data_IF_624536108050
#
_entry.id   IF_624536108050
#
_cell.length_a   1.000
_cell.length_b   1.000
_cell.length_c   1.000
_cell.angle_alpha   90.00
_cell.angle_beta   90.00
_cell.angle_gamma   90.00
#
_symmetry.space_group_name_H-M   'P 1'
#
loop_
_entity.id
_entity.type
_entity.pdbx_description
1 polymer ?
#
# COMPACT_ATOMS: atom_id res chain seq x y z
N UNK A 1 -6.35 -15.54 21.96
CA UNK A 1 -6.37 -15.16 24.05
C UNK A 1 -7.95 -14.16 23.58
N UNK A 2 -7.59 -12.84 22.97
CA UNK A 2 -8.70 -11.86 23.15
C UNK A 2 -10.06 -12.79 23.14
N UNK A 3 -10.45 -13.53 22.28
CA UNK A 3 -11.87 -14.25 22.30
C UNK A 3 -12.31 -14.93 23.51
N UNK A 4 -11.40 -15.42 24.18
CA UNK A 4 -11.75 -15.81 25.42
C UNK A 4 -12.18 -15.15 26.63
N UNK A 5 -11.91 -13.74 26.20
CA UNK A 5 -12.40 -12.63 27.23
C UNK A 5 -13.13 -11.91 26.94
N UNK A 6 -13.14 -11.09 25.68
CA UNK A 6 -14.80 -10.59 25.03
C UNK A 6 -15.02 -11.03 23.49
N UNK A 7 -16.14 -10.72 23.29
CA UNK A 7 -16.99 -10.78 21.75
C UNK A 7 -16.55 -10.06 21.14
N UNK A 8 -16.55 -9.09 21.60
CA UNK A 8 -16.32 -7.33 20.78
C UNK A 8 -14.65 -7.04 20.97
N UNK A 9 -14.17 -6.52 20.01
CA UNK A 9 -12.92 -5.77 19.53
C UNK A 9 -12.97 -4.29 19.02
N UNK A 10 -12.32 -3.35 19.60
CA UNK A 10 -12.20 -2.06 18.25
C UNK A 10 -11.01 -1.93 17.75
N UNK A 11 -10.96 -2.01 16.63
CA UNK A 11 -9.72 -1.42 15.57
C UNK A 11 -10.01 -0.22 14.84
N UNK A 12 -8.82 0.14 15.16
CA UNK A 12 -8.16 1.82 14.43
C UNK A 12 -8.22 1.40 13.33
N UNK A 13 -8.91 0.67 12.28
CA UNK A 13 -8.75 1.07 11.00
C UNK A 13 -9.59 1.73 10.50
N UNK A 14 -9.45 2.60 9.52
CA UNK A 14 -9.81 3.82 8.50
C UNK A 14 -9.68 5.15 9.49
N UNK A 15 -8.90 4.80 10.26
CA UNK A 15 -8.03 5.77 11.01
C UNK A 15 -7.38 7.15 10.25
N UNK A 16 -6.41 6.36 9.38
CA UNK A 16 -5.22 6.40 8.35
C UNK A 16 -5.96 7.40 7.15
N UNK A 17 -6.85 6.50 6.44
CA UNK A 17 -7.54 6.80 5.25
C UNK A 17 -8.67 8.01 5.66
N UNK A 18 -9.06 8.00 6.44
CA UNK A 18 -10.23 9.54 6.82
C UNK A 18 -9.53 10.25 7.54
N UNK A 19 -8.19 10.36 7.96
CA UNK A 19 -8.03 11.41 8.80
C UNK A 19 -6.15 11.54 8.37
N UNK A 20 -5.99 11.05 7.12
CA UNK A 20 -4.56 10.96 6.10
C UNK A 20 -3.45 11.07 7.46
N UNK A 21 -3.41 9.48 7.15
CA UNK A 21 -2.05 9.45 8.08
C UNK A 21 -1.44 7.98 7.48
N UNK A 22 -0.97 8.46 5.96
CA UNK A 22 0.00 8.16 5.64
C UNK A 22 0.99 8.90 4.84
N UNK A 23 2.48 8.64 4.86
CA UNK A 23 3.44 9.29 4.02
C UNK A 23 2.87 10.05 2.78
N UNK A 24 2.12 8.56 1.92
CA UNK A 24 2.06 9.25 0.45
C UNK A 24 0.96 10.07 0.41
N UNK A 25 0.18 10.25 1.57
CA UNK A 25 -1.28 11.71 1.66
C UNK A 25 -0.44 13.04 1.90
N UNK A 26 0.97 13.17 2.76
CA UNK A 26 1.80 14.23 2.72
C UNK A 26 2.46 14.49 1.69
N UNK A 27 3.42 13.64 0.87
CA UNK A 27 3.79 13.18 -0.26
C UNK A 27 2.86 14.59 -1.55
N UNK A 28 1.48 13.96 -1.39
CA UNK A 28 0.40 14.67 -2.08
C UNK A 28 0.12 15.89 -1.99
N UNK A 29 0.30 16.45 -0.49
CA UNK A 29 -0.05 17.92 -0.19
C UNK A 29 0.87 18.61 -0.75
N UNK A 30 2.21 17.71 -0.70
CA UNK A 30 3.19 18.67 -0.61
C UNK A 30 3.61 18.65 -2.39
N UNK A 31 3.46 17.76 -3.60
CA UNK A 31 2.82 18.05 -4.87
C UNK A 31 2.52 18.84 -5.32
N UNK A 32 0.69 19.04 -4.54
CA UNK A 32 -0.44 19.99 -4.80
C UNK A 32 0.14 21.01 -4.25
N UNK A 33 1.01 21.78 -3.26
CA UNK A 33 1.33 22.74 -3.10
C UNK A 33 3.12 22.86 -2.87
N UNK A 34 4.17 22.63 -3.75
CA UNK A 34 5.26 22.68 -3.16
C UNK A 34 6.23 23.95 -2.65
N UNK A 35 6.87 23.44 -1.72
CA UNK A 35 7.93 24.81 -1.37
C UNK A 35 9.14 25.12 -2.02
N UNK A 36 9.87 25.60 -1.14
CA UNK A 36 11.21 25.61 -2.01
C UNK A 36 11.83 24.48 -1.70
N UNK A 37 11.99 23.56 -0.65
CA UNK A 37 12.86 22.97 -0.46
C UNK A 37 12.33 21.37 -1.02
N UNK A 38 10.92 21.07 -1.66
CA UNK A 38 9.95 20.74 -2.42
C UNK A 38 10.87 20.47 -4.31
N UNK A 39 10.91 21.87 -4.43
CA UNK A 39 11.33 22.30 -5.45
C UNK A 39 12.99 22.11 -6.07
N UNK A 40 13.70 21.97 -4.82
CA UNK A 40 15.17 21.87 -4.99
C UNK A 40 15.10 20.09 -4.63
N UNK A 41 14.68 19.25 -4.56
CA UNK A 41 14.37 18.07 -4.36
C UNK A 41 14.54 17.49 -5.59
N UNK A 42 13.04 18.41 -6.64
CA UNK A 42 13.33 18.01 -8.15
C UNK A 42 14.01 18.21 -8.66
N UNK A 43 14.36 19.46 -8.66
CA UNK A 43 15.85 20.22 -9.48
C UNK A 43 16.83 18.85 -9.23
N UNK A 44 17.13 18.22 -8.20
CA UNK A 44 18.47 17.47 -7.72
C UNK A 44 17.88 16.06 -8.03
N UNK A 45 16.64 15.57 -8.94
CA UNK A 45 16.78 14.12 -9.56
C UNK A 45 17.72 13.58 -9.77
N UNK A 46 18.44 13.96 -11.34
CA UNK A 46 19.63 13.32 -11.47
C UNK A 46 20.72 12.67 -10.16
N UNK A 47 21.03 13.74 -9.13
CA UNK A 47 21.83 13.28 -8.09
C UNK A 47 20.96 11.61 -7.85
N UNK A 48 19.71 12.11 -7.08
CA UNK A 48 18.45 11.16 -6.49
C UNK A 48 19.24 10.34 -7.11
N UNK A 49 18.68 9.45 -8.27
CA UNK A 49 18.54 8.63 -9.66
C UNK A 49 19.93 7.77 -9.33
N UNK A 50 21.44 8.35 -9.56
CA UNK A 50 22.54 8.03 -9.16
C UNK A 50 23.27 7.78 -7.55
N UNK A 51 22.58 7.68 -6.52
CA UNK A 51 23.21 7.27 -5.28
C UNK A 51 22.29 6.23 -5.00
N UNK A 52 23.11 5.06 -4.21
CA UNK A 52 22.77 3.97 -3.86
C UNK A 52 21.62 3.99 -3.08
N UNK A 53 20.84 3.03 -3.41
CA UNK A 53 19.42 2.62 -3.05
C UNK A 53 19.12 1.83 -2.46
N UNK A 54 18.83 1.88 -1.34
CA UNK A 54 18.66 0.46 -0.26
C UNK A 54 17.39 0.77 0.63
N UNK A 55 16.73 -0.25 0.93
CA UNK A 55 15.63 -0.20 2.38
C UNK A 55 16.15 -0.34 3.50
N UNK A 56 17.71 -1.12 3.52
CA UNK A 56 18.27 -1.71 4.38
C UNK A 56 19.10 -0.37 5.37
N UNK A 57 19.33 0.74 4.43
CA UNK A 57 20.57 1.85 5.27
C UNK A 57 19.41 2.98 5.29
N UNK A 58 19.87 3.67 6.11
CA UNK A 58 18.97 5.02 6.82
C UNK A 58 19.50 5.88 5.44
N UNK A 59 20.56 5.92 5.36
CA UNK A 59 20.79 6.66 3.69
C UNK A 59 20.01 6.27 2.24
N UNK A 60 20.56 4.95 2.20
CA UNK A 60 19.72 4.45 1.15
C UNK A 60 18.56 4.84 0.94
N UNK A 61 17.50 4.62 1.99
CA UNK A 61 16.08 4.65 2.05
C UNK A 61 15.56 6.03 1.87
N UNK A 62 16.38 6.93 2.63
CA UNK A 62 16.35 8.22 1.95
C UNK A 62 16.19 8.89 0.49
N UNK A 63 17.48 8.34 0.23
CA UNK A 63 17.83 8.53 -1.04
C UNK A 63 16.55 8.19 -2.59
N UNK A 64 16.29 6.85 -1.98
CA UNK A 64 14.60 6.20 -2.61
C UNK A 64 14.02 6.60 -2.30
N UNK A 65 13.46 7.36 -1.08
CA UNK A 65 12.17 8.41 -1.33
C UNK A 65 12.13 9.57 -1.79
N UNK A 66 13.78 10.20 -1.77
CA UNK A 66 13.90 11.73 -2.58
C UNK A 66 13.32 11.74 -4.28
N UNK A 67 14.12 10.16 -4.73
CA UNK A 67 14.07 9.71 -6.27
C UNK A 67 12.92 9.33 -6.43
N UNK A 68 12.00 9.15 -5.49
CA UNK A 68 10.33 8.62 -5.90
C UNK A 68 9.75 9.99 -5.63
N UNK A 69 10.11 10.52 -4.54
CA UNK A 69 9.70 11.50 -4.68
C UNK A 69 9.68 13.02 -5.75
N UNK A 70 10.53 12.91 -6.43
CA UNK A 70 11.02 13.26 -7.48
C UNK A 70 10.68 13.21 -8.94
N UNK A 71 10.65 11.99 -8.97
CA UNK A 71 9.63 11.28 -10.67
C UNK A 71 8.41 11.38 -10.60
N UNK A 72 7.80 11.10 -9.08
CA UNK A 72 6.28 11.63 -9.13
C UNK A 72 5.57 12.90 -8.99
N UNK A 73 6.70 14.23 -9.13
CA UNK A 73 6.32 14.97 -9.28
C UNK A 73 5.42 15.98 -10.12
N UNK A 74 5.97 15.25 -11.56
CA UNK A 74 5.74 15.87 -12.72
C UNK A 74 4.31 15.13 -13.07
N UNK A 75 3.81 13.94 -12.41
CA UNK A 75 2.98 13.71 -12.56
C UNK A 75 1.28 14.03 -12.33
N UNK A 76 0.25 13.50 -12.61
CA UNK A 76 -1.16 13.72 -12.50
C UNK A 76 -1.27 13.05 -11.55
N UNK A 77 -2.50 13.66 -10.37
CA UNK A 77 -2.87 12.85 -9.44
C UNK A 77 -3.14 11.45 -9.16
N UNK A 78 -3.84 11.18 -10.47
CA UNK A 78 -4.05 9.96 -10.37
C UNK A 78 -2.62 8.93 -10.87
N UNK A 79 -1.87 9.52 -11.68
CA UNK A 79 -0.53 8.49 -11.83
C UNK A 79 0.01 8.67 -10.89
N UNK A 80 0.31 9.73 -9.57
CA UNK A 80 1.02 9.84 -8.47
C UNK A 80 -0.04 8.89 -7.87
N UNK A 81 -1.08 8.45 -7.42
CA UNK A 81 -2.12 7.74 -6.68
C UNK A 81 -1.90 6.35 -7.28
N UNK A 82 -1.90 6.06 -8.82
CA UNK A 82 -1.69 4.48 -9.28
C UNK A 82 -0.75 3.85 -8.71
N UNK A 83 0.97 5.05 -8.54
CA UNK A 83 2.38 4.64 -8.88
C UNK A 83 2.37 4.36 -7.42
N UNK A 84 1.48 4.87 -5.79
CA UNK A 84 1.75 4.78 -5.05
C UNK A 84 1.09 3.82 -3.96
N UNK A 85 0.36 3.00 -5.13
CA UNK A 85 -0.72 1.86 -4.65
C UNK A 85 -0.09 0.97 -4.98
N UNK A 86 0.43 0.46 -6.69
CA UNK A 86 1.28 -0.98 -6.91
C UNK A 86 2.78 -0.81 -6.30
N UNK A 87 2.65 -1.98 -6.13
CA UNK A 87 3.91 -2.39 -5.55
C UNK A 87 5.25 -3.15 -6.56
N UNK A 88 4.28 -2.93 -7.61
CA UNK A 88 5.84 -3.24 -8.44
C UNK A 88 5.39 -2.17 -10.11
N UNK A 89 6.43 -2.46 -11.17
CA UNK A 89 6.04 -0.98 -12.25
C UNK A 89 5.88 -2.05 -13.23
N UNK A 90 4.12 -1.38 -14.11
CA UNK A 90 3.93 -1.72 -15.18
C UNK A 90 4.64 -2.64 -16.38
N UNK A 91 5.92 -2.21 -16.52
CA UNK A 91 7.11 -3.16 -17.54
C UNK A 91 6.93 -4.32 -17.04
N UNK A 92 7.21 -5.03 -15.95
CA UNK A 92 7.29 -6.12 -15.17
C UNK A 92 6.13 -6.80 -15.40
N UNK A 93 5.00 -6.44 -15.10
CA UNK A 93 3.43 -7.05 -15.28
C UNK A 93 3.51 -7.15 -16.51
N UNK A 94 3.74 -6.42 -17.27
CA UNK A 94 3.69 -6.42 -18.69
C UNK A 94 4.80 -7.56 -19.38
N UNK A 95 5.90 -7.75 -18.67
CA UNK A 95 6.60 -9.11 -18.68
C UNK A 95 5.88 -10.34 -18.43
N UNK A 96 5.39 -10.29 -17.32
CA UNK A 96 4.33 -11.11 -16.66
C UNK A 96 3.26 -11.93 -17.29
N UNK A 97 2.56 -11.11 -18.11
CA UNK A 97 1.51 -11.42 -18.74
C UNK A 97 1.33 -12.10 -20.25
N UNK A 98 0.82 -13.09 -20.62
CA UNK A 98 0.76 -13.62 -21.72
C UNK A 98 -0.26 -13.02 -22.63
N UNK A 99 -1.18 -12.68 -22.22
CA UNK A 99 -2.29 -12.21 -22.80
C UNK A 99 -2.71 -10.88 -22.83
N UNK A 100 -2.21 -10.35 -23.96
CA UNK A 100 -2.12 -8.66 -24.07
C UNK A 100 -3.61 -7.98 -23.85
N UNK A 101 -4.76 -8.88 -24.01
CA UNK A 101 -5.89 -8.47 -23.64
C UNK A 101 -6.15 -8.65 -22.25
N UNK A 102 -5.23 -8.81 -21.61
CA UNK A 102 -5.44 -8.58 -20.19
C UNK A 102 -4.95 -7.04 -19.66
N UNK A 103 -4.47 -6.61 -20.28
CA UNK A 103 -3.79 -5.72 -19.92
C UNK A 103 -4.63 -4.04 -20.51
N UNK A 104 -5.64 -4.52 -21.09
CA UNK A 104 -6.84 -3.36 -21.55
C UNK A 104 -7.44 -3.77 -19.99
N UNK A 105 -7.92 -4.61 -19.60
CA UNK A 105 -8.41 -4.94 -18.23
C UNK A 105 -7.86 -4.11 -17.38
N UNK A 106 -6.48 -4.29 -16.95
CA UNK A 106 -5.69 -3.69 -16.29
C UNK A 106 -5.87 -2.08 -15.79
N UNK A 107 -6.23 -1.13 -17.36
CA UNK A 107 -6.30 -0.02 -17.70
C UNK A 107 -7.35 0.18 -16.73
N UNK A 108 -8.80 -0.47 -17.71
CA UNK A 108 -10.34 -0.13 -16.80
C UNK A 108 -9.89 0.17 -15.37
N UNK A 109 -9.33 -1.17 -14.74
CA UNK A 109 -9.42 -1.21 -13.40
C UNK A 109 -8.71 -0.07 -13.03
N UNK A 110 -7.43 0.69 -13.77
CA UNK A 110 -6.61 1.65 -12.85
C UNK A 110 -7.71 2.73 -12.93
N UNK A 111 -8.14 3.01 -14.05
CA UNK A 111 -9.05 4.46 -14.27
C UNK A 111 -10.23 4.05 -13.11
N UNK A 112 -11.00 3.13 -12.76
CA UNK A 112 -11.54 2.92 -11.70
C UNK A 112 -11.49 3.27 -10.45
N UNK A 113 -10.01 2.94 -10.19
CA UNK A 113 -9.05 3.13 -8.94
C UNK A 113 -8.78 4.86 -8.86
N UNK A 114 -8.86 5.61 -9.61
CA UNK A 114 -8.42 6.65 -9.20
C UNK A 114 -9.72 7.67 -9.48
N UNK A 115 -10.97 7.31 -9.98
CA UNK A 115 -12.53 7.86 -10.37
C UNK A 115 -12.76 8.59 -8.92
N UNK A 116 -12.05 8.15 -7.82
CA UNK A 116 -12.81 8.80 -6.54
C UNK A 116 -11.87 10.51 -6.48
N UNK A 117 -10.87 10.26 -6.99
CA UNK A 117 -9.94 11.46 -7.06
C UNK A 117 -10.65 12.76 -7.39
N UNK A 118 -11.36 12.70 -7.88
CA UNK A 118 -12.34 13.70 -8.92
C UNK A 118 -13.80 14.25 -8.04
N UNK A 119 -13.77 13.29 -7.25
CA UNK A 119 -15.31 13.41 -6.72
C UNK A 119 -15.12 14.11 -5.23
N UNK A 120 -14.21 14.12 -4.90
CA UNK A 120 -13.65 15.82 -4.07
C UNK A 120 -12.65 16.03 -3.83
N UNK A 121 -12.53 17.94 -3.95
CA UNK A 121 -11.57 17.99 -3.88
C UNK A 121 -10.15 18.13 -2.94
N UNK A 122 -8.93 18.84 -3.27
CA UNK A 122 -7.30 18.20 -2.37
C UNK A 122 -7.33 16.67 -2.38
N UNK A 123 -6.48 16.65 -1.15
CA UNK A 123 -6.39 15.52 -0.44
C UNK A 123 -7.45 14.57 -0.14
N UNK A 124 -9.22 15.27 -0.05
CA UNK A 124 -10.03 14.59 0.31
C UNK A 124 -10.27 13.08 -0.62
N UNK A 125 -10.29 13.19 -2.39
CA UNK A 125 -9.78 12.44 -3.26
C UNK A 125 -9.05 11.72 -3.30
N UNK A 126 -8.05 11.48 -2.62
CA UNK A 126 -7.52 10.30 -2.70
C UNK A 126 -7.69 9.43 -1.02
N UNK A 127 -8.26 10.47 -0.26
CA UNK A 127 -8.27 9.77 1.15
C UNK A 127 -9.84 8.93 0.84
N UNK A 128 -10.84 9.23 0.42
CA UNK A 128 -11.70 8.67 -0.78
C UNK A 128 -11.39 7.18 -1.45
N UNK A 129 -10.50 7.54 -2.33
CA UNK A 129 -9.93 6.44 -2.99
C UNK A 129 -9.53 5.40 -2.09
N UNK A 130 -8.80 5.59 -0.81
CA UNK A 130 -8.28 4.81 -0.09
C UNK A 130 -9.72 4.02 0.76
N UNK A 131 -10.44 4.80 1.18
CA UNK A 131 -11.87 4.33 2.09
C UNK A 131 -12.43 3.23 0.74
N UNK A 132 -12.23 3.79 -0.53
CA UNK A 132 -13.22 2.67 -1.36
C UNK A 132 -12.44 1.31 -1.92
N UNK A 133 -10.97 1.27 -2.29
CA UNK A 133 -10.03 0.85 -2.20
C UNK A 133 -9.38 0.11 -1.47
N UNK A 134 -8.77 0.56 -0.72
CA UNK A 134 -7.77 0.11 0.56
C UNK A 134 -7.99 -0.37 1.36
N UNK A 135 -9.21 -0.02 2.15
CA UNK A 135 -9.90 -0.37 3.11
C UNK A 135 -10.77 -2.31 2.64
N UNK A 136 -11.70 -1.76 1.96
CA UNK A 136 -12.42 -2.65 1.53
C UNK A 136 -11.47 -4.56 0.74
N UNK A 137 -10.27 -3.83 0.14
CA UNK A 137 -9.63 -4.81 -0.89
C UNK A 137 -8.57 -5.70 0.17
N UNK A 138 -7.82 -5.13 1.42
CA UNK A 138 -6.93 -5.17 2.19
C UNK A 138 -7.04 -5.37 3.75
N UNK A 139 -7.70 -4.35 4.20
CA UNK A 139 -7.30 -4.00 5.44
C UNK A 139 -8.75 -4.89 6.34
N UNK A 140 -9.79 -4.55 6.01
CA UNK A 140 -10.87 -5.16 6.61
C UNK A 140 -11.61 -6.47 6.08
N UNK A 141 -10.97 -7.04 4.76
CA UNK A 141 -11.37 -8.67 4.22
C UNK A 141 -10.61 -9.06 5.77
N UNK A 142 -9.42 -9.09 5.47
CA UNK A 142 -8.48 -9.59 6.18
C UNK A 142 -8.74 -9.28 8.12
N UNK A 143 -9.19 -8.47 8.44
CA UNK A 143 -9.23 -8.39 9.49
C UNK A 143 -11.02 -9.40 9.60
N UNK A 144 -12.20 -8.70 9.17
CA UNK A 144 -13.14 -9.70 8.87
C UNK A 144 -13.31 -10.98 9.16
N UNK A 145 -12.45 -11.35 8.12
CA UNK A 145 -12.29 -13.11 7.90
C UNK A 145 -11.98 -13.90 8.87
N UNK A 146 -10.38 -13.17 9.47
CA UNK A 146 -9.57 -13.91 11.07
C UNK A 146 -10.29 -13.68 11.56
N UNK A 147 -10.95 -12.38 12.16
CA UNK A 147 -11.33 -12.29 13.33
C UNK A 147 -12.97 -13.57 13.17
N UNK A 148 -13.54 -13.86 12.69
CA UNK A 148 -15.02 -14.72 12.57
C UNK A 148 -14.52 -15.93 12.52
N UNK A 149 -13.39 -16.15 11.80
CA UNK A 149 -12.74 -18.05 11.98
C UNK A 149 -12.54 -18.43 13.48
N UNK A 150 -12.54 -17.04 14.32
CA UNK A 150 -12.50 -17.23 15.75
C UNK A 150 -13.50 -16.76 16.84
N UNK A 151 -14.70 -16.20 16.14
CA UNK A 151 -15.92 -15.87 16.67
C UNK A 151 -15.73 -14.52 17.51
N UNK A 152 -14.82 -13.60 17.10
CA UNK A 152 -14.86 -12.43 17.31
C UNK A 152 -14.82 -11.58 16.72
N UNK A 153 -15.77 -10.07 16.85
CA UNK A 153 -16.64 -9.43 16.08
C UNK A 153 -15.49 -8.08 16.30
N UNK A 154 -15.16 -7.59 14.64
CA UNK A 154 -14.18 -6.49 15.18
C UNK A 154 -14.43 -5.01 14.70
N UNK A 155 -14.99 -3.92 15.53
CA UNK A 155 -15.69 -3.22 15.16
C UNK A 155 -14.71 -2.18 14.58
N UNK A 156 -14.51 -1.11 13.73
CA UNK A 156 -13.93 0.07 13.35
C UNK A 156 -14.29 1.22 13.49
N UNK A 157 -14.30 1.68 14.65
CA UNK A 157 -15.39 2.93 15.04
C UNK A 157 -14.78 4.27 13.88
N UNK A 158 -14.19 4.54 13.67
CA UNK A 158 -13.48 5.40 12.94
C UNK A 158 -14.13 5.61 11.45
N UNK A 159 -14.79 4.45 11.01
CA UNK A 159 -15.59 3.95 9.93
C UNK A 159 -17.01 4.37 10.16
N UNK A 160 -17.75 4.83 11.39
CA UNK A 160 -19.09 5.42 11.95
C UNK A 160 -19.29 6.32 10.53
N UNK A 161 -20.55 6.13 10.19
CA UNK A 161 -20.95 7.36 8.96
C UNK A 161 -20.46 8.76 9.28
N UNK A 162 -21.05 9.18 11.37
CA UNK A 162 -20.56 10.38 11.20
C UNK A 162 -19.42 10.96 11.41
N UNK A 163 -18.35 10.23 11.78
CA UNK A 163 -16.84 10.03 11.76
C UNK A 163 -16.56 10.39 10.35
N UNK A 164 -16.88 9.79 9.13
CA UNK A 164 -16.76 9.77 7.76
C UNK A 164 -16.88 11.31 7.38
N UNK A 165 -18.57 11.35 7.34
CA UNK A 165 -18.34 12.86 7.51
C UNK A 165 -18.45 14.01 7.94
N UNK A 166 -17.63 14.07 8.99
CA UNK A 166 -17.08 15.00 9.87
C UNK A 166 -15.77 15.65 8.56
N UNK A 167 -15.07 14.18 8.77
CA UNK A 167 -13.75 13.80 8.44
C UNK A 167 -13.93 14.63 7.07
N UNK A 168 -14.19 13.93 6.38
CA UNK A 168 -14.25 14.67 4.65
C UNK A 168 -15.18 16.41 4.92
N UNK A 169 -15.58 16.41 5.57
CA UNK A 169 -16.36 17.60 5.90
C UNK A 169 -15.11 18.79 6.19
N UNK A 170 -14.06 18.12 6.74
CA UNK A 170 -13.04 19.70 7.08
C UNK A 170 -11.70 19.55 6.15
N UNK A 171 -10.82 20.86 6.23
CA UNK A 171 -10.03 20.95 5.01
C UNK A 171 -8.80 20.53 5.30
N UNK A 172 -8.09 20.07 4.62
CA UNK A 172 -7.04 19.25 4.29
C UNK A 172 -5.85 19.55 5.90
N UNK A 173 -5.48 21.20 5.56
CA UNK A 173 -5.16 21.89 7.11
C UNK A 173 -5.53 21.27 8.41
N UNK A 174 -6.35 20.70 8.85
CA UNK A 174 -6.72 20.38 10.01
C UNK A 174 -6.63 18.80 9.82
N UNK A 175 -6.63 17.94 9.14
CA UNK A 175 -5.42 16.66 8.83
C UNK A 175 -4.15 16.57 9.09
N UNK A 176 -3.27 17.75 8.52
CA UNK A 176 -2.34 17.93 8.77
C UNK A 176 -1.70 18.88 9.68
N UNK A 177 -0.79 18.64 10.01
CA UNK A 177 -0.27 20.18 10.67
C UNK A 177 1.72 19.65 11.03
N UNK A 178 2.03 20.96 10.75
CA UNK A 178 3.67 20.76 10.91
C UNK A 178 3.97 19.06 10.15
N UNK A 179 3.38 18.97 9.18
CA UNK A 179 3.93 17.76 8.28
C UNK A 179 3.60 16.30 8.89
N UNK A 180 2.68 16.09 10.30
CA UNK A 180 2.40 15.40 10.39
C UNK A 180 1.01 14.92 10.40
N UNK A 181 0.24 13.85 9.49
CA UNK A 181 -1.12 13.42 9.55
C UNK A 181 -1.95 13.45 11.08
N UNK A 182 -2.89 12.70 10.68
CA UNK A 182 -3.68 12.66 12.48
C UNK A 182 -3.70 13.54 13.12
N UNK A 183 -3.68 14.97 12.43
CA UNK A 183 -3.12 16.41 13.37
C UNK A 183 -4.68 16.31 14.30
N UNK A 184 -5.52 16.49 13.54
CA UNK A 184 -6.64 16.37 14.83
C UNK A 184 -7.12 15.54 15.83
N UNK A 185 -6.45 14.07 15.43
CA UNK A 185 -7.06 13.11 16.63
C UNK A 185 -6.16 13.02 17.57
N UNK A 186 -4.66 13.73 16.93
CA UNK A 186 -3.23 14.10 18.37
C UNK A 186 -4.33 15.44 19.27
N UNK A 187 -4.38 16.13 18.46
CA UNK A 187 -5.00 17.51 19.24
C UNK A 187 -6.23 16.98 20.38
N UNK A 188 -7.26 16.52 19.35
CA UNK A 188 -8.41 16.22 20.45
C UNK A 188 -8.25 15.44 21.43
N UNK A 189 -7.78 14.10 21.39
CA UNK A 189 -7.21 12.83 21.76
C UNK A 189 -5.91 12.90 23.15
N UNK A 190 -4.80 13.96 22.07
CA UNK A 190 -3.29 13.82 23.31
C UNK A 190 -4.20 13.35 24.79
N UNK A 191 -4.52 14.50 25.35
CA UNK A 191 -4.50 14.82 26.81
C UNK A 191 -4.92 13.08 27.30
N UNK A 192 -5.94 12.39 26.51
CA UNK A 192 -6.22 11.23 27.02
C UNK A 192 -5.14 9.70 26.82
N UNK A 193 -4.24 10.15 26.34
CA UNK A 193 -3.28 9.23 25.86
C UNK A 193 -2.24 9.21 26.98
N UNK A 194 -1.41 7.97 27.35
CA UNK A 194 0.13 8.12 27.90
C UNK A 194 0.70 8.48 26.47
N UNK A 195 2.09 9.71 27.12
CA UNK A 195 2.36 10.39 26.38
C UNK A 195 3.20 9.32 25.55
N UNK A 196 4.03 7.96 26.46
CA UNK A 196 4.30 7.06 25.07
C UNK A 196 3.76 6.78 23.55
N UNK A 197 2.65 6.60 23.75
CA UNK A 197 1.71 6.68 22.58
C UNK A 197 1.94 7.60 21.47
N UNK A 198 1.70 8.84 22.54
CA UNK A 198 1.61 9.89 21.08
C UNK A 198 3.22 9.92 20.26
N UNK A 199 4.02 10.27 21.09
CA UNK A 199 5.56 10.03 20.32
C UNK A 199 6.33 8.87 19.80
N UNK A 200 5.07 7.71 19.79
CA UNK A 200 5.53 6.39 19.49
C UNK A 200 5.21 6.48 17.53
N UNK A 201 6.23 6.22 17.18
CA UNK A 201 6.79 6.57 15.53
C UNK A 201 5.39 5.08 15.12
N UNK A 202 4.85 5.94 13.95
CA UNK A 202 4.05 4.37 13.43
C UNK A 202 5.23 3.60 12.72
N UNK A 203 4.63 2.73 13.17
CA UNK A 203 5.05 0.85 12.64
C UNK A 203 4.35 0.29 11.84
N UNK A 204 4.28 -0.20 11.02
CA UNK A 204 3.50 -1.14 9.67
C UNK A 204 3.21 -2.38 10.46
N UNK A 205 2.21 -3.13 9.81
CA UNK A 205 2.08 -4.41 10.16
C UNK A 205 2.78 -5.52 8.93
N UNK A 206 4.21 -4.97 8.62
CA UNK A 206 4.69 -5.96 8.03
C UNK A 206 4.77 -7.21 7.91
N UNK A 207 4.74 -8.42 6.73
CA UNK A 207 4.51 -9.49 6.88
C UNK A 207 5.83 -10.06 6.34
N UNK A 208 7.11 -10.80 7.01
CA UNK A 208 8.45 -11.17 6.82
C UNK A 208 8.38 -12.02 5.21
N UNK A 209 8.04 -11.29 4.14
CA UNK A 209 7.81 -12.29 2.96
C UNK A 209 9.32 -13.17 2.53
N UNK A 210 10.32 -12.18 2.68
CA UNK A 210 11.31 -13.04 2.40
C UNK A 210 11.73 -14.05 3.02
N UNK A 211 11.91 -14.12 4.52
CA UNK A 211 12.38 -15.64 5.72
C UNK A 211 10.72 -16.55 5.05
N UNK A 212 9.98 -16.45 4.94
CA UNK A 212 8.21 -17.19 4.85
C UNK A 212 8.77 -17.62 3.38
N UNK A 213 9.26 -17.15 2.02
CA UNK A 213 9.74 -17.60 0.84
C UNK A 213 10.67 -18.39 0.96
N UNK A 214 11.28 -18.15 1.83
CA UNK A 214 13.32 -18.66 2.28
C UNK A 214 13.16 -20.08 2.88
N UNK A 215 12.35 -19.67 3.53
CA UNK A 215 11.52 -21.00 4.87
C UNK A 215 10.31 -21.53 4.52
N UNK A 216 9.31 -21.39 5.44
CA UNK A 216 8.44 -22.89 5.58
C UNK A 216 7.36 -22.51 4.09
N UNK A 217 7.54 -21.59 3.78
CA UNK A 217 7.07 -21.46 2.40
C UNK A 217 7.61 -21.68 1.00
N UNK A 218 9.15 -22.18 1.22
CA UNK A 218 9.79 -22.68 -0.20
C UNK A 218 9.19 -23.96 -0.81
N UNK A 219 8.90 -24.88 -0.15
CA UNK A 219 8.24 -25.64 -1.08
C UNK A 219 7.03 -25.35 -1.69
N UNK A 220 6.15 -24.72 -1.34
CA UNK A 220 4.74 -23.88 -1.69
C UNK A 220 5.56 -23.28 -2.88
N UNK A 221 6.44 -22.39 -2.84
CA UNK A 221 7.09 -21.37 -3.82
C UNK A 221 7.16 -22.40 -5.25
N UNK A 222 8.05 -23.73 -5.22
CA UNK A 222 8.85 -24.26 -5.82
C UNK A 222 7.60 -25.16 -6.34
N UNK A 223 6.73 -25.63 -5.21
CA UNK A 223 5.25 -26.15 -6.07
C UNK A 223 4.59 -25.47 -7.11
N UNK A 224 3.96 -24.53 -7.03
CA UNK A 224 3.54 -23.65 -7.60
C UNK A 224 3.66 -22.47 -8.41
N UNK A 225 4.79 -23.03 -8.75
CA UNK A 225 5.75 -22.25 -9.86
C UNK A 225 6.28 -22.84 -11.18
N UNK A 226 6.05 -23.81 -11.18
CA UNK A 226 6.35 -25.33 -12.33
C UNK A 226 6.26 -23.79 -13.83
N UNK A 227 6.82 -24.53 -14.87
CA UNK A 227 6.66 -23.73 -15.71
C UNK A 227 5.64 -24.52 -16.37
N UNK A 228 5.21 -25.44 -16.65
CA UNK A 228 3.53 -25.94 -16.94
C UNK A 228 2.64 -24.73 -16.23
N UNK A 229 2.77 -25.05 -15.30
CA UNK A 229 1.77 -24.63 -14.27
C UNK A 229 1.35 -23.01 -14.02
N UNK A 230 2.64 -22.30 -14.29
CA UNK A 230 2.54 -21.19 -14.72
C UNK A 230 1.89 -20.74 -16.46
N UNK A 231 2.34 -21.64 -17.29
CA UNK A 231 2.29 -21.62 -18.49
C UNK A 231 0.91 -21.46 -18.96
N UNK A 232 -0.32 -22.13 -18.06
CA UNK A 232 -1.75 -23.10 -18.18
C UNK A 232 -2.38 -21.51 -17.45
N UNK A 233 -1.60 -21.43 -16.89
CA UNK A 233 -2.37 -20.03 -15.81
C UNK A 233 -2.04 -18.80 -16.73
N UNK A 234 -1.74 -18.73 -18.00
CA UNK A 234 -1.23 -16.70 -18.69
C UNK A 234 -0.28 -16.14 -18.45
N UNK A 235 0.57 -17.05 -17.93
CA UNK A 235 1.72 -16.30 -17.06
C UNK A 235 2.88 -16.66 -18.00
N UNK A 236 4.04 -15.95 -18.33
CA UNK A 236 5.12 -15.86 -18.59
C UNK A 236 6.22 -16.79 -17.95
N UNK A 237 6.53 -17.88 -17.63
CA UNK A 237 7.43 -19.17 -16.98
C UNK A 237 8.79 -18.64 -16.94
N UNK A 238 9.26 -17.54 -18.26
CA UNK A 238 10.36 -16.97 -18.43
C UNK A 238 11.06 -15.49 -17.05
N UNK A 239 9.70 -14.90 -16.90
CA UNK A 239 9.28 -13.93 -16.22
C UNK A 239 8.97 -14.23 -14.62
N UNK A 240 8.64 -14.89 -14.73
CA UNK A 240 7.97 -15.66 -13.11
C UNK A 240 9.20 -15.84 -12.46
N UNK A 241 10.11 -16.55 -13.54
CA UNK A 241 11.39 -17.31 -12.67
C UNK A 241 12.44 -15.88 -12.37
N UNK A 242 12.40 -14.83 -13.61
CA UNK A 242 13.50 -13.80 -12.52
C UNK A 242 12.86 -12.79 -11.59
N UNK A 243 11.19 -12.66 -11.39
CA UNK A 243 10.60 -12.38 -10.66
C UNK A 243 11.27 -13.33 -9.01
N UNK A 244 10.79 -14.48 -9.27
CA UNK A 244 11.24 -14.94 -7.89
C UNK A 244 13.02 -14.99 -7.69
N UNK A 245 13.74 -15.14 -8.78
CA UNK A 245 15.30 -15.26 -8.49
C UNK A 245 15.42 -13.55 -7.75
N UNK A 246 15.03 -12.97 -8.54
CA UNK A 246 15.20 -11.22 -7.97
C UNK A 246 14.53 -11.47 -5.98
N UNK A 247 14.04 -11.40 -5.80
CA UNK A 247 12.77 -12.07 -4.89
C UNK A 247 13.74 -12.50 -3.90
N UNK A 248 14.45 -13.44 -4.22
CA UNK A 248 15.73 -14.04 -3.33
C UNK A 248 17.21 -13.70 -2.96
N UNK A 249 17.48 -12.54 -3.63
CA UNK A 249 18.60 -11.39 -3.30
C UNK A 249 18.47 -10.69 -2.65
N UNK A 250 17.80 -9.95 -1.96
CA UNK A 250 17.42 -8.91 -0.71
C UNK A 250 15.88 -9.09 0.15
N UNK A 251 16.39 -8.72 1.14
CA UNK A 251 15.48 -8.62 2.05
C UNK A 251 14.88 -7.37 1.57
N UNK A 252 12.92 -7.53 1.40
CA UNK A 252 12.58 -6.30 0.65
C UNK A 252 12.43 -5.77 -0.42
N UNK A 253 12.85 -6.53 -1.27
CA UNK A 253 12.75 -6.17 -2.92
C UNK A 253 11.45 -6.35 -3.27
N UNK A 254 11.29 -5.61 -4.35
CA UNK A 254 9.68 -4.80 -5.22
C UNK A 254 9.18 -6.57 -5.00
N UNK A 255 9.99 -7.34 -5.69
CA UNK A 255 9.67 -9.16 -6.23
C UNK A 255 8.83 -9.72 -5.21
N UNK A 256 9.30 -9.61 -4.02
CA UNK A 256 8.61 -9.80 -2.65
C UNK A 256 7.18 -10.19 -2.48
N UNK A 257 6.43 -8.75 -2.56
CA UNK A 257 5.02 -8.69 -2.89
C UNK A 257 4.11 -9.23 -4.02
N UNK A 258 5.39 -9.43 -5.19
CA UNK A 258 4.93 -9.46 -6.71
C UNK A 258 4.83 -11.37 -6.25
N UNK A 259 6.09 -12.23 -5.76
CA UNK A 259 5.95 -13.73 -5.40
C UNK A 259 4.36 -13.63 -4.55
N UNK A 260 4.20 -13.11 -3.81
CA UNK A 260 3.19 -13.06 -3.04
C UNK A 260 2.16 -13.30 -3.64
N UNK A 261 1.56 -12.38 -4.44
CA UNK A 261 0.27 -11.96 -5.64
C UNK A 261 0.21 -13.12 -7.21
N UNK A 262 1.59 -13.54 -6.91
CA UNK A 262 2.05 -14.87 -8.14
C UNK A 262 0.88 -15.63 -7.19
N UNK A 263 1.84 -16.00 -6.13
CA UNK A 263 1.06 -17.21 -5.68
C UNK A 263 -0.21 -17.65 -4.95
N UNK A 264 -0.72 -16.54 -4.74
CA UNK A 264 -2.04 -16.72 -4.56
C UNK A 264 -2.78 -16.56 -5.93
N UNK A 265 -2.50 -15.92 -6.73
CA UNK A 265 -2.84 -16.43 -8.58
C UNK A 265 -2.85 -17.95 -8.43
N UNK A 266 -1.73 -18.45 -8.79
CA UNK A 266 -1.68 -19.66 -9.46
C UNK A 266 -1.96 -20.56 -8.09
N UNK A 267 -2.08 -20.46 -7.09
CA UNK A 267 -2.94 -21.43 -5.91
C UNK A 267 -4.46 -21.12 -5.81
N UNK A 268 -5.21 -19.88 -6.45
CA UNK A 268 -6.75 -19.71 -6.98
C UNK A 268 -6.90 -20.37 -8.48
N UNK A 269 -5.99 -20.33 -9.45
CA UNK A 269 -6.33 -20.54 -10.51
C UNK A 269 -5.93 -22.60 -10.53
N UNK A 270 -4.89 -22.99 -9.91
CA UNK A 270 -5.05 -24.68 -9.36
C UNK A 270 -6.63 -25.49 -8.92
N UNK A 271 -6.80 -24.42 -8.02
CA UNK A 271 -7.99 -24.92 -6.65
C UNK A 271 -9.54 -24.33 -8.30
N UNK A 272 -9.35 -23.47 -8.91
CA UNK A 272 -11.13 -22.85 -9.53
C UNK A 272 -11.27 -22.98 -10.91
N UNK A 273 -9.98 -23.21 -11.41
CA UNK A 273 -9.83 -23.41 -13.07
C UNK A 273 -9.36 -24.99 -13.71
N UNK A 274 -8.11 -25.33 -13.54
CA UNK A 274 -8.16 -26.76 -13.20
C UNK A 274 -8.72 -27.73 -12.30
#
# INVERSE_FOLDING_TARGET
>A
RTRREVKVALSGDGADEVFGGYRKHQAELRWRAPGALERAVVALAPVWRNLPRSRESRWGDAFRKLDRFASLSGAAAEGRYLALAAFEEPGVVEDLLRDRDALAGMRTRSEAMVAPLTRAPGLNGVLLADVLHTLPNDMLHKVDVTSMAHGLEVRPPFLDRRVVELAFGLPDRRKFERGEGKALLRRTFGGLLPEGVLTRRKRGFEVPLAALFAGPLRSLVDDLTTPDHVAQAGLSPAAVKQVIASSRTGRNAPGQATVHALLVYLSWWRRTVR
#
